data_IF_172659832180
#
_entry.id   IF_172659832180
#
_cell.length_a   1.000
_cell.length_b   1.000
_cell.length_c   1.000
_cell.angle_alpha   90.00
_cell.angle_beta   90.00
_cell.angle_gamma   90.00
#
_symmetry.space_group_name_H-M   'P 1'
#
loop_
_entity.id
_entity.type
_entity.pdbx_description
1 polymer ?
#
# COMPACT_ATOMS: atom_id res chain seq x y z
N UNK A 1 -3.18 -15.53 14.05
CA UNK A 1 -4.18 -15.07 13.06
C UNK A 1 -3.67 -14.39 11.69
N UNK A 2 -3.42 -14.67 10.58
CA UNK A 2 -2.68 -13.60 9.28
C UNK A 2 -2.76 -12.65 9.39
N UNK A 3 -2.28 -11.44 8.98
CA UNK A 3 -2.34 -10.38 9.00
C UNK A 3 -2.31 -10.32 7.50
N UNK A 4 -3.36 -9.10 7.34
CA UNK A 4 -3.48 -8.74 5.61
C UNK A 4 -2.80 -7.45 5.25
N UNK A 5 -2.26 -7.71 4.00
CA UNK A 5 -1.74 -6.29 3.25
C UNK A 5 -2.44 -6.72 2.21
N UNK A 6 -3.14 -5.49 1.54
CA UNK A 6 -3.44 -4.93 0.55
C UNK A 6 -2.72 -4.31 -0.21
N UNK A 7 -1.71 -4.71 -1.58
CA UNK A 7 -1.21 -4.17 -2.36
C UNK A 7 -1.62 -3.73 -3.61
N UNK A 8 -1.96 -2.38 -3.82
CA UNK A 8 -2.38 -1.50 -4.72
C UNK A 8 -1.30 -0.68 -5.61
N UNK A 9 -1.62 -1.98 -7.41
CA UNK A 9 -0.59 -2.02 -8.25
C UNK A 9 -0.85 -2.22 -9.41
N UNK A 10 -1.04 -1.27 -10.33
CA UNK A 10 -1.26 -2.06 -11.83
C UNK A 10 -0.31 -2.78 -12.66
N UNK A 11 0.72 -2.49 -12.43
CA UNK A 11 2.23 -3.41 -12.98
C UNK A 11 1.98 -4.50 -12.45
N UNK A 12 2.23 -5.55 -13.09
CA UNK A 12 2.27 -7.11 -13.15
C UNK A 12 3.36 -7.25 -12.15
N UNK A 13 4.83 -6.91 -12.74
CA UNK A 13 5.79 -7.43 -12.59
C UNK A 13 6.12 -6.47 -11.16
N UNK A 14 5.95 -5.44 -10.96
CA UNK A 14 5.79 -5.01 -9.37
C UNK A 14 5.16 -5.74 -8.34
N UNK A 15 4.20 -6.37 -9.32
CA UNK A 15 3.02 -7.31 -8.11
C UNK A 15 3.94 -8.21 -7.88
N UNK A 16 3.98 -9.06 -8.83
CA UNK A 16 5.22 -10.24 -8.58
C UNK A 16 6.29 -9.87 -7.81
N UNK A 17 7.11 -8.86 -8.05
CA UNK A 17 7.89 -8.88 -6.98
C UNK A 17 7.66 -8.15 -5.67
N UNK A 18 6.87 -8.26 -5.13
CA UNK A 18 6.36 -7.93 -4.05
C UNK A 18 5.80 -9.51 -3.56
N UNK A 19 4.91 -9.77 -3.91
CA UNK A 19 4.57 -11.58 -4.15
C UNK A 19 6.15 -12.58 -3.71
N UNK A 20 6.95 -12.61 -4.50
CA UNK A 20 7.91 -12.64 -4.24
C UNK A 20 8.73 -12.88 -3.07
N UNK A 21 8.77 -11.37 -2.71
CA UNK A 21 9.58 -10.95 -1.41
C UNK A 21 8.86 -11.59 0.01
N UNK A 22 7.85 -11.65 -0.07
CA UNK A 22 6.63 -11.77 0.75
C UNK A 22 7.10 -13.62 0.90
N UNK A 23 6.66 -14.18 -0.24
CA UNK A 23 6.99 -15.87 0.68
C UNK A 23 8.24 -16.03 0.89
N UNK A 24 9.13 -15.84 -0.05
CA UNK A 24 10.95 -16.16 0.77
C UNK A 24 10.83 -15.55 2.01
N UNK A 25 10.23 -14.26 2.87
CA UNK A 25 10.29 -13.71 3.77
C UNK A 25 9.66 -15.07 5.33
N UNK A 26 8.94 -15.51 5.00
CA UNK A 26 8.30 -16.39 5.61
C UNK A 26 7.44 -15.68 6.63
N UNK A 27 7.09 -14.75 6.70
CA UNK A 27 6.18 -13.35 7.56
C UNK A 27 5.07 -14.02 7.79
N UNK A 28 4.04 -14.44 8.42
CA UNK A 28 3.04 -14.95 8.36
C UNK A 28 1.91 -13.78 7.57
N UNK A 29 1.91 -13.72 6.72
CA UNK A 29 1.13 -12.31 5.86
C UNK A 29 0.59 -12.85 4.77
N UNK A 30 -1.15 -12.37 4.54
CA UNK A 30 -2.43 -12.83 3.17
C UNK A 30 -1.88 -11.33 2.25
N UNK A 31 -1.44 -11.80 1.28
CA UNK A 31 -1.21 -10.49 0.41
C UNK A 31 -2.26 -10.64 -0.51
N UNK A 32 -3.55 -9.40 -0.83
CA UNK A 32 -4.37 -9.43 -1.42
C UNK A 32 -4.07 -8.06 -2.62
N UNK A 33 -4.42 -7.95 -3.48
CA UNK A 33 -4.19 -7.49 -4.36
C UNK A 33 -5.20 -6.95 -5.11
N UNK A 34 -5.03 -5.34 -5.11
CA UNK A 34 -6.20 -4.61 -6.33
C UNK A 34 -5.71 -3.56 -7.41
N UNK A 35 -5.97 -3.62 -8.49
CA UNK A 35 -5.05 -3.19 -9.85
C UNK A 35 -5.19 -1.60 -9.92
N UNK A 36 -6.07 -0.72 -9.12
CA UNK A 36 -6.18 0.52 -8.73
C UNK A 36 -6.52 0.65 -8.43
N UNK A 37 -7.19 1.90 -8.14
CA UNK A 37 -7.92 2.91 -6.49
C UNK A 37 -9.22 2.37 -6.10
N UNK A 38 -9.73 2.30 -7.53
CA UNK A 38 -11.34 1.91 -7.26
C UNK A 38 -11.72 0.42 -6.85
N UNK A 39 -10.52 -0.57 -6.91
CA UNK A 39 -10.38 -1.73 -6.38
C UNK A 39 -10.12 -1.64 -4.94
N UNK A 40 -9.21 -0.72 -4.88
CA UNK A 40 -9.01 -0.86 -3.78
C UNK A 40 -9.71 -0.13 -2.46
N UNK A 41 -10.35 1.20 -3.17
CA UNK A 41 -11.49 1.10 -1.78
C UNK A 41 -12.45 0.11 -1.37
N UNK A 42 -12.94 -0.70 -2.55
CA UNK A 42 -14.10 -1.09 -2.63
C UNK A 42 -13.36 -2.56 -1.91
N UNK A 43 -12.19 -3.25 -2.01
CA UNK A 43 -11.61 -4.24 -1.43
C UNK A 43 -11.12 -3.97 0.50
N UNK A 44 -10.70 -2.66 0.49
CA UNK A 44 -10.44 -2.50 1.84
C UNK A 44 -12.15 -2.08 2.41
N UNK A 45 -13.14 -1.55 2.15
CA UNK A 45 -14.30 -1.81 2.93
C UNK A 45 -14.59 -3.22 2.78
N UNK A 46 -15.08 -4.18 1.92
CA UNK A 46 -15.24 -4.96 2.37
C UNK A 46 -14.92 -5.89 3.52
N UNK A 47 -13.07 -5.96 3.38
CA UNK A 47 -12.31 -6.63 3.90
C UNK A 47 -11.11 -6.09 4.69
N UNK A 48 -11.12 -5.27 5.76
CA UNK A 48 -10.27 -3.72 5.88
C UNK A 48 -8.86 -4.83 6.44
N UNK A 49 -7.63 -4.69 5.64
CA UNK A 49 -6.83 -5.12 5.78
C UNK A 49 -5.79 -4.40 7.30
N UNK A 50 -4.96 -4.68 7.22
CA UNK A 50 -4.32 -4.65 8.33
C UNK A 50 -2.82 -3.52 7.82
N UNK A 51 -2.53 -3.40 6.63
CA UNK A 51 -1.59 -2.66 5.95
C UNK A 51 -1.75 -2.36 4.25
N UNK A 52 -1.85 -1.22 4.12
CA UNK A 52 -2.03 -0.62 2.82
C UNK A 52 -0.64 -0.37 2.26
N UNK A 53 -0.16 -0.72 0.68
CA UNK A 53 0.82 -0.44 0.07
C UNK A 53 0.66 -0.01 -1.16
N UNK A 54 0.01 1.35 -1.33
CA UNK A 54 -0.38 2.15 -2.34
C UNK A 54 0.44 2.58 -3.42
N UNK A 55 0.59 2.62 -4.42
CA UNK A 55 0.39 3.07 -5.59
C UNK A 55 0.27 4.47 -6.04
N UNK A 56 0.75 5.45 -5.82
CA UNK A 56 0.18 6.91 -6.34
C UNK A 56 -0.13 7.20 -7.71
N UNK A 57 0.42 6.35 -8.65
CA UNK A 57 0.17 6.05 -9.99
C UNK A 57 -0.71 5.23 -10.75
N UNK A 58 -2.13 5.37 -11.31
CA UNK A 58 -2.28 4.40 -11.83
C UNK A 58 -3.72 4.60 -12.60
N UNK A 59 -4.11 4.12 -13.98
CA UNK A 59 -5.51 4.48 -14.03
C UNK A 59 -6.47 4.14 -13.49
N UNK A 60 -7.60 4.57 -13.32
CA UNK A 60 -8.87 4.37 -13.32
C UNK A 60 -8.93 4.96 -12.01
N UNK A 61 -8.58 4.81 -11.24
CA UNK A 61 -8.39 5.60 -9.88
C UNK A 61 -6.96 5.28 -9.17
N UNK A 62 -6.16 6.53 -9.35
CA UNK A 62 -5.14 6.71 -8.86
C UNK A 62 -4.84 6.64 -7.13
N UNK A 63 -3.77 6.57 -6.74
CA UNK A 63 -3.54 6.71 -4.86
C UNK A 63 -3.97 8.25 -4.35
N UNK A 64 -3.93 9.16 -5.42
CA UNK A 64 -3.93 10.52 -4.93
C UNK A 64 -5.62 10.29 -4.32
N UNK A 65 -6.52 9.84 -5.17
CA UNK A 65 -8.02 10.03 -5.37
C UNK A 65 -8.49 8.92 -4.35
N UNK A 66 -7.73 7.56 -4.22
CA UNK A 66 -8.06 6.78 -3.51
C UNK A 66 -7.64 6.81 -1.99
N UNK A 67 -6.74 7.14 -1.37
CA UNK A 67 -6.69 7.44 -0.33
C UNK A 67 -7.43 8.49 0.34
N UNK A 68 -7.53 9.49 0.09
CA UNK A 68 -9.14 10.06 0.98
C UNK A 68 -10.16 9.42 1.43
N UNK A 69 -10.57 8.70 0.30
CA UNK A 69 -11.71 8.09 0.29
C UNK A 69 -11.72 6.94 1.33
N UNK A 70 -10.36 6.21 1.58
CA UNK A 70 -10.00 4.87 2.39
C UNK A 70 -10.23 6.08 3.92
N UNK A 71 -9.36 7.29 3.84
CA UNK A 71 -9.24 7.82 5.00
C UNK A 71 -10.82 8.52 5.42
N UNK A 72 -11.45 8.79 5.00
CA UNK A 72 -12.71 9.40 5.51
C UNK A 72 -13.94 7.92 5.87
N UNK A 73 -13.31 7.28 5.50
CA UNK A 73 -14.61 6.19 6.07
C UNK A 73 -13.58 5.54 7.67
N UNK A 74 -15.17 5.61 8.72
CA UNK A 74 -14.35 5.20 9.78
C UNK A 74 -13.80 3.66 9.88
N UNK A 75 -14.07 2.98 9.14
CA UNK A 75 -13.52 1.75 9.28
C UNK A 75 -12.53 0.89 8.72
N UNK A 76 -11.72 2.04 7.85
CA UNK A 76 -10.67 2.06 7.12
C UNK A 76 -9.51 3.56 7.62
N UNK A 77 -10.29 4.25 8.17
CA UNK A 77 -8.93 5.25 8.43
C UNK A 77 -7.95 5.34 9.36
N UNK A 78 -8.17 4.20 9.98
CA UNK A 78 -6.85 4.34 10.86
C UNK A 78 -5.88 2.99 10.32
N UNK A 79 -6.21 2.59 9.39
CA UNK A 79 -5.30 1.39 8.67
C UNK A 79 -3.80 2.51 8.10
N UNK A 80 -2.86 1.65 8.51
CA UNK A 80 -1.43 2.52 7.62
C UNK A 80 -1.92 2.53 6.32
N UNK A 81 -1.38 3.37 5.25
CA UNK A 81 -0.80 3.77 4.18
C UNK A 81 0.17 3.89 3.69
N UNK A 82 1.39 3.47 3.01
CA UNK A 82 2.59 3.38 2.84
C UNK A 82 2.35 3.92 1.29
N UNK A 83 2.63 5.23 0.73
CA UNK A 83 2.65 5.45 -0.87
C UNK A 83 3.93 5.39 -1.59
N UNK A 84 3.62 4.88 -2.92
CA UNK A 84 4.45 4.42 -3.80
C UNK A 84 4.72 5.60 -5.01
N UNK A 85 5.50 5.99 -5.12
CA UNK A 85 6.03 6.51 -6.40
C UNK A 85 6.76 6.62 -7.13
N UNK A 86 6.73 6.62 -8.73
CA UNK A 86 7.99 6.78 -10.25
C UNK A 86 8.92 7.81 -9.35
N UNK A 87 8.52 8.69 -9.11
CA UNK A 87 9.36 9.96 -8.58
C UNK A 87 9.47 10.51 -7.00
N UNK A 88 10.72 11.08 -6.81
CA UNK A 88 10.78 11.22 -5.60
C UNK A 88 10.83 12.65 -5.56
N UNK A 89 10.00 13.63 -5.61
CA UNK A 89 9.63 14.60 -5.28
C UNK A 89 9.32 15.59 -4.07
N UNK A 90 10.01 16.56 -3.74
CA UNK A 90 9.88 16.78 -2.23
C UNK A 90 8.22 17.08 -1.83
N UNK A 91 7.51 17.44 -3.13
CA UNK A 91 5.89 18.00 -2.96
C UNK A 91 5.52 17.24 -2.74
N UNK A 92 5.79 15.74 -3.46
CA UNK A 92 5.09 14.80 -3.65
C UNK A 92 4.98 14.10 -2.11
N UNK A 93 6.31 14.06 -1.35
CA UNK A 93 6.56 13.24 0.16
C UNK A 93 5.25 14.23 1.05
N UNK A 94 5.54 15.31 1.13
CA UNK A 94 4.48 16.23 1.52
C UNK A 94 2.84 15.93 1.83
N UNK A 95 2.86 15.96 -0.23
CA UNK A 95 1.35 16.26 -0.10
C UNK A 95 0.91 14.63 0.29
N UNK A 96 1.75 13.54 -0.08
CA UNK A 96 1.05 12.17 0.56
C UNK A 96 1.53 11.91 2.19
N UNK A 97 2.22 12.79 2.91
CA UNK A 97 1.50 12.59 4.63
C UNK A 97 0.78 13.63 4.73
N UNK A 98 0.03 14.81 3.87
CA UNK A 98 -0.87 15.67 3.82
C UNK A 98 -2.21 14.86 4.10
N UNK A 99 -2.16 13.92 2.89
CA UNK A 99 -3.17 12.94 2.65
C UNK A 99 -3.43 11.63 3.88
N UNK A 100 -2.82 11.54 5.10
CA UNK A 100 -2.75 10.68 5.47
C UNK A 100 -1.74 9.59 5.83
N UNK A 101 -0.76 9.46 4.26
CA UNK A 101 -0.07 8.56 4.19
C UNK A 101 1.13 8.10 5.55
N UNK A 102 1.47 7.22 6.35
CA UNK A 102 2.53 7.15 6.94
C UNK A 102 3.89 7.16 6.76
N UNK A 103 3.85 6.50 5.35
CA UNK A 103 5.66 6.53 4.83
C UNK A 103 5.47 6.82 3.09
N UNK A 104 6.34 7.58 2.56
CA UNK A 104 6.34 7.67 0.99
C UNK A 104 7.67 7.13 0.81
N UNK A 105 7.78 5.70 -0.22
CA UNK A 105 8.81 5.35 -0.92
C UNK A 105 8.63 5.63 -2.09
N UNK A 106 9.65 5.44 -2.95
CA UNK A 106 10.10 5.50 -4.66
C UNK A 106 10.01 3.95 -4.95
N UNK A 107 9.78 3.72 -6.37
CA UNK A 107 9.61 2.98 -7.30
C UNK A 107 11.27 2.72 -7.46
N UNK A 108 11.67 1.43 -8.12
CA UNK A 108 11.56 0.34 -7.49
C UNK A 108 12.28 0.07 -6.33
N UNK A 109 10.78 -0.65 -5.50
CA UNK A 109 10.76 -0.98 -3.86
C UNK A 109 12.42 -1.87 -3.77
N UNK A 110 13.18 -1.71 -2.40
CA UNK A 110 14.28 -2.28 -1.87
C UNK A 110 13.27 -3.58 -1.17
N UNK A 111 14.08 -4.58 -1.47
CA UNK A 111 13.05 -5.93 -0.68
C UNK A 111 13.47 -5.43 0.93
N UNK A 112 14.34 -5.15 1.46
CA UNK A 112 15.05 -5.31 2.39
C UNK A 112 13.84 -3.77 3.24
N UNK A 113 13.78 -3.18 2.37
CA UNK A 113 12.85 -1.86 3.05
C UNK A 113 11.85 -1.88 3.38
N UNK A 114 11.11 -2.87 2.12
CA UNK A 114 9.81 -3.55 2.62
C UNK A 114 9.24 -4.42 3.72
N UNK A 115 10.24 -5.18 3.34
CA UNK A 115 10.21 -6.09 4.49
C UNK A 115 10.38 -5.58 5.81
N UNK A 116 11.24 -4.39 6.20
CA UNK A 116 11.11 -3.85 7.31
C UNK A 116 9.74 -2.79 7.89
N UNK A 117 9.34 -1.86 6.22
CA UNK A 117 8.22 -1.43 6.67
C UNK A 117 6.77 -2.84 7.05
N UNK A 118 7.19 -3.82 6.33
CA UNK A 118 5.67 -4.65 6.71
C UNK A 118 6.18 -4.99 8.20
N UNK A 119 7.28 -5.25 8.84
CA UNK A 119 7.35 -5.72 10.29
C UNK A 119 7.10 -4.52 11.22
N UNK A 120 7.53 -3.32 10.81
CA UNK A 120 6.63 -2.53 11.58
C UNK A 120 5.20 -1.73 12.17
N UNK A 121 4.94 -1.94 10.82
CA UNK A 121 3.53 -1.32 11.14
C UNK A 121 2.42 -2.70 11.19
N UNK A 122 3.02 -4.21 11.38
CA UNK A 122 1.94 -5.21 11.44
C UNK A 122 2.70 -5.78 12.60
N UNK A 123 3.89 -5.63 13.33
CA UNK A 123 4.17 -5.93 15.00
C UNK A 123 4.41 -7.80 14.43
N UNK A 124 5.61 -7.91 13.32
CA UNK A 124 6.06 -8.97 13.21
C UNK A 124 7.15 -9.28 13.36
#
# INVERSE_FOLDING_TARGET
MNKVILLVEDDEDNRDLVSFVLQRSRLDVELVIAENGQEAVEKALASPPHLILMDMQMPVMDGWHAVPLIKANPATKDIPIIAFTAQAKPEDKARTKALGCVEHYTKPMDPEELLAIIQKYLNL
#
